data_IF_604537064494
#
_entry.id   IF_604537064494
#
_cell.length_a   1.000
_cell.length_b   1.000
_cell.length_c   1.000
_cell.angle_alpha   90.00
_cell.angle_beta   90.00
_cell.angle_gamma   90.00
#
_symmetry.space_group_name_H-M   'P 1'
#
loop_
_entity.id
_entity.type
_entity.pdbx_description
1 polymer ?
#
# COMPACT_ATOMS: atom_id res chain seq x y z
N UNK A 1 -0.01 -6.76 27.67
CA UNK A 1 -0.07 -5.89 26.94
C UNK A 1 1.43 -5.47 26.50
N UNK A 2 1.59 -6.03 25.13
CA UNK A 2 1.58 -4.83 23.98
C UNK A 2 1.83 -5.38 22.72
N UNK A 3 1.93 -6.69 22.56
CA UNK A 3 2.19 -7.17 21.12
C UNK A 3 1.25 -6.87 19.85
N UNK A 4 -0.32 -6.73 20.13
CA UNK A 4 -0.92 -5.94 19.45
C UNK A 4 -0.79 -4.81 19.68
N UNK A 5 -1.12 -4.02 20.04
CA UNK A 5 -1.05 -2.59 20.31
C UNK A 5 0.42 -2.32 19.24
N UNK A 6 1.41 -2.67 19.57
CA UNK A 6 2.72 -2.51 18.86
C UNK A 6 2.16 -2.80 17.19
N UNK A 7 1.40 -3.74 16.81
CA UNK A 7 1.33 -4.35 15.78
C UNK A 7 0.52 -3.19 15.03
N UNK A 8 -0.81 -2.73 15.54
CA UNK A 8 -1.76 -2.12 15.49
C UNK A 8 -1.07 -0.50 14.54
N UNK A 9 -0.40 -0.14 15.79
CA UNK A 9 0.72 0.98 15.82
C UNK A 9 1.33 0.71 14.37
N UNK A 10 2.50 -0.09 14.10
CA UNK A 10 2.74 -0.46 12.89
C UNK A 10 2.42 -0.38 11.69
N UNK A 11 1.05 -1.13 11.58
CA UNK A 11 -0.34 -1.09 10.17
C UNK A 11 -0.76 0.68 10.07
N UNK A 12 -1.22 1.45 11.39
CA UNK A 12 -1.35 2.76 10.82
C UNK A 12 -0.25 3.36 10.17
N UNK A 13 0.92 3.37 11.04
CA UNK A 13 2.21 4.16 10.60
C UNK A 13 2.24 3.97 9.12
N UNK A 14 1.82 2.31 8.33
CA UNK A 14 3.15 2.17 7.21
C UNK A 14 1.36 2.38 6.70
N UNK A 15 0.57 2.55 6.74
CA UNK A 15 -0.42 3.05 5.83
C UNK A 15 -0.99 4.05 5.98
N UNK A 16 -0.15 5.26 6.89
CA UNK A 16 -0.62 6.47 5.85
C UNK A 16 1.01 7.04 5.79
N UNK A 17 2.14 6.04 6.00
CA UNK A 17 3.17 6.22 4.66
C UNK A 17 2.98 5.75 3.64
N UNK A 18 2.00 4.45 2.81
CA UNK A 18 1.48 4.54 1.65
C UNK A 18 0.41 5.59 1.13
N UNK A 19 0.05 6.04 1.89
CA UNK A 19 -1.03 6.96 1.35
C UNK A 19 -0.35 8.56 0.83
N UNK A 20 1.08 8.94 1.76
CA UNK A 20 1.68 9.65 1.55
C UNK A 20 2.48 9.63 0.21
N UNK A 21 2.76 8.08 -0.38
CA UNK A 21 3.43 8.06 -1.32
C UNK A 21 2.53 7.95 -2.38
N UNK A 22 1.36 7.56 -2.33
CA UNK A 22 0.57 7.61 -3.62
C UNK A 22 0.38 8.83 -4.24
N UNK A 23 0.32 9.73 -3.01
CA UNK A 23 0.40 11.45 -3.23
C UNK A 23 1.45 12.07 -4.07
N UNK A 24 2.45 11.89 -3.34
CA UNK A 24 3.77 11.80 -4.41
C UNK A 24 3.53 11.78 -5.47
N UNK A 25 3.46 10.07 -5.70
CA UNK A 25 3.28 9.85 -7.16
C UNK A 25 2.89 10.36 -8.12
N UNK A 26 1.35 11.08 -7.96
CA UNK A 26 0.32 11.72 -8.54
C UNK A 26 1.40 13.22 -8.95
N UNK A 27 1.90 13.55 -8.20
CA UNK A 27 2.62 15.00 -8.58
C UNK A 27 3.97 14.67 -9.45
N UNK A 28 4.33 13.77 -9.74
CA UNK A 28 5.58 13.18 -10.17
C UNK A 28 5.31 13.20 -11.68
N UNK A 29 6.06 13.51 -13.25
CA UNK A 29 6.11 13.56 -14.02
C UNK A 29 7.14 12.55 -14.80
N UNK A 30 8.17 12.06 -13.99
CA UNK A 30 9.24 11.23 -14.26
C UNK A 30 8.77 9.91 -14.22
N UNK A 31 9.08 9.15 -15.44
CA UNK A 31 8.74 7.62 -15.40
C UNK A 31 9.87 6.76 -14.34
N UNK A 32 11.23 6.98 -14.01
CA UNK A 32 12.34 6.67 -13.27
C UNK A 32 11.57 6.68 -11.84
N UNK A 33 11.09 7.55 -11.61
CA UNK A 33 10.98 8.05 -10.12
C UNK A 33 9.43 7.68 -9.87
N UNK A 34 8.46 7.63 -11.09
CA UNK A 34 6.99 6.64 -10.42
C UNK A 34 7.29 5.20 -10.60
N UNK A 35 8.66 4.86 -11.71
CA UNK A 35 9.04 3.53 -10.88
C UNK A 35 9.49 3.40 -9.38
N UNK A 36 10.10 3.69 -9.18
CA UNK A 36 10.32 3.89 -7.51
C UNK A 36 9.71 3.95 -6.45
N UNK A 37 8.63 4.92 -6.66
CA UNK A 37 7.37 5.03 -6.33
C UNK A 37 6.53 3.82 -5.55
N UNK A 38 6.31 3.32 -6.69
CA UNK A 38 5.50 1.76 -7.21
C UNK A 38 5.94 0.60 -6.36
N UNK A 39 7.43 0.09 -6.68
CA UNK A 39 8.21 -0.76 -5.81
C UNK A 39 8.08 -0.30 -4.53
N UNK A 40 7.91 0.91 -4.15
CA UNK A 40 8.30 1.25 -2.41
C UNK A 40 6.94 1.31 -1.89
N UNK A 41 6.06 1.92 -2.94
CA UNK A 41 4.19 1.39 -2.36
C UNK A 41 4.53 -0.38 -2.00
N UNK A 42 5.00 -0.93 -3.20
CA UNK A 42 4.78 -2.42 -2.92
C UNK A 42 5.45 -3.10 -1.92
N UNK A 43 6.21 -2.73 -1.51
CA UNK A 43 7.14 -3.33 -0.08
C UNK A 43 6.34 -2.31 0.85
N UNK A 44 5.92 -1.89 1.29
CA UNK A 44 5.40 -1.65 2.12
C UNK A 44 3.94 -2.11 2.42
N UNK A 45 2.64 -2.41 1.63
CA UNK A 45 1.78 -3.42 1.58
C UNK A 45 2.17 -4.56 1.60
N UNK A 46 3.24 -5.13 1.43
CA UNK A 46 3.33 -6.35 1.66
C UNK A 46 3.79 -6.66 3.17
N UNK A 47 4.31 -5.73 3.79
CA UNK A 47 4.55 -5.26 4.71
C UNK A 47 3.71 -5.56 5.92
N UNK A 48 2.33 -4.61 5.34
CA UNK A 48 1.22 -4.29 6.28
C UNK A 48 0.57 -5.76 6.26
N UNK A 49 0.43 -6.22 4.87
CA UNK A 49 0.36 -7.55 5.06
C UNK A 49 0.58 -8.87 5.95
N UNK A 50 1.97 -8.75 6.31
CA UNK A 50 2.60 -9.82 7.40
C UNK A 50 2.34 -8.87 8.67
N UNK A 51 1.92 -7.49 8.96
CA UNK A 51 1.33 -7.07 10.39
C UNK A 51 0.31 -7.97 10.31
N UNK A 52 -1.03 -7.64 9.33
CA UNK A 52 -2.73 -8.46 9.56
C UNK A 52 -2.08 -9.44 9.69
N UNK A 53 -1.61 -10.24 9.18
CA UNK A 53 -1.48 -11.56 8.87
C UNK A 53 -0.82 -12.12 10.50
N UNK A 54 -0.25 -11.47 11.05
CA UNK A 54 0.04 -11.96 12.52
C UNK A 54 -1.06 -11.88 14.03
N UNK A 55 -2.35 -10.56 13.43
CA UNK A 55 -3.18 -10.63 13.70
C UNK A 55 -4.23 -11.33 13.41
N UNK A 56 -4.48 -12.59 12.63
CA UNK A 56 -5.78 -12.94 11.86
C UNK A 56 -6.26 -13.32 12.98
N UNK A 57 -5.93 -14.03 14.45
CA UNK A 57 -6.61 -14.61 15.08
C UNK A 57 -7.48 -13.65 16.23
N UNK A 58 -6.99 -12.16 15.61
CA UNK A 58 -7.65 -10.77 16.99
C UNK A 58 -8.83 -10.56 16.48
N UNK A 59 -10.30 -10.89 16.98
CA UNK A 59 -11.32 -10.18 16.07
C UNK A 59 -11.90 -9.06 16.90
N UNK A 60 -10.80 -7.93 16.52
CA UNK A 60 -11.33 -6.52 16.67
C UNK A 60 -11.82 -5.51 15.31
N UNK A 61 -13.18 -4.91 15.86
CA UNK A 61 -13.30 -3.70 14.88
C UNK A 61 -12.11 -2.86 14.28
N UNK A 62 -11.38 -2.63 15.26
CA UNK A 62 -10.08 -1.64 14.79
C UNK A 62 -9.34 -2.67 13.51
N UNK A 63 -8.96 -3.60 13.69
CA UNK A 63 -7.64 -4.52 12.95
C UNK A 63 -8.51 -4.69 11.43
N UNK A 64 -10.36 -5.07 11.76
CA UNK A 64 -11.47 -4.60 10.62
C UNK A 64 -10.86 -3.61 9.39
N UNK A 65 -11.28 -2.53 10.31
CA UNK A 65 -11.14 -1.25 9.91
C UNK A 65 -9.46 -1.31 8.96
N UNK A 66 -8.39 -1.49 9.49
CA UNK A 66 -6.84 -1.49 9.30
C UNK A 66 -7.11 -2.59 7.66
N UNK A 67 -7.60 -3.62 7.67
CA UNK A 67 -7.58 -4.69 6.81
C UNK A 67 -8.64 -4.32 5.62
N UNK A 68 -9.85 -3.33 5.93
CA UNK A 68 -10.44 -2.96 4.70
C UNK A 68 -9.29 -1.79 4.00
N UNK A 69 -8.68 -0.69 5.13
CA UNK A 69 -8.07 0.48 4.35
C UNK A 69 -7.01 -0.22 3.14
N UNK A 70 -6.18 -1.12 4.09
CA UNK A 70 -4.97 -2.30 3.61
C UNK A 70 -5.79 -2.63 1.65
N UNK A 71 -7.09 -3.38 2.25
CA UNK A 71 -7.17 -4.02 0.63
C UNK A 71 -7.94 -2.51 -0.55
N UNK A 72 -8.06 -1.50 0.37
CA UNK A 72 -8.48 -0.35 -0.59
C UNK A 72 -7.15 0.17 -1.30
N UNK A 73 -6.08 -0.03 -0.38
CA UNK A 73 -4.84 0.78 -1.00
C UNK A 73 -4.19 -0.24 -2.01
N UNK A 74 -4.49 -1.62 -1.60
CA UNK A 74 -3.93 -2.67 -2.62
C UNK A 74 -4.61 -2.65 -3.78
N UNK A 75 -5.69 -2.26 -3.98
CA UNK A 75 -6.61 -2.17 -5.09
C UNK A 75 -6.33 -0.91 -6.17
N UNK A 76 -5.72 -0.05 -5.04
CA UNK A 76 -5.02 1.33 -5.68
C UNK A 76 -4.06 0.57 -6.62
N UNK A 77 -3.02 0.35 -5.58
CA UNK A 77 -1.65 -0.17 -6.53
C UNK A 77 -1.80 -1.12 -7.47
N UNK A 78 -2.59 -1.91 -7.90
CA UNK A 78 -2.90 -3.00 -8.61
C UNK A 78 -3.65 -2.28 -9.83
N UNK A 79 -4.34 -1.37 -9.87
CA UNK A 79 -5.02 -0.58 -10.87
C UNK A 79 -3.91 0.51 -11.47
N UNK A 80 -3.05 1.06 -10.59
CA UNK A 80 -2.03 2.34 -10.85
C UNK A 80 -1.06 1.47 -11.84
N UNK A 81 -0.62 0.19 -11.52
CA UNK A 81 0.62 -0.52 -12.18
C UNK A 81 -0.66 -1.11 -13.25
N UNK A 82 -1.15 -1.68 -13.75
CA UNK A 82 -2.38 -1.75 -14.47
C UNK A 82 -2.05 -0.38 -15.44
N UNK A 83 -2.31 0.91 -15.68
CA UNK A 83 -2.49 1.95 -16.00
C UNK A 83 -0.93 2.51 -16.97
N UNK A 84 -0.31 1.75 -16.33
CA UNK A 84 1.24 2.58 -16.07
C UNK A 84 1.68 1.62 -17.22
N UNK A 85 1.58 0.09 -17.12
CA UNK A 85 1.78 -0.66 -18.32
C UNK A 85 1.09 -0.50 -19.80
N UNK A 86 -0.13 -0.36 -19.59
CA UNK A 86 -1.25 0.15 -20.97
C UNK A 86 -0.37 1.38 -21.24
N UNK A 87 -0.25 2.05 -20.67
CA UNK A 87 0.22 3.30 -21.05
C UNK A 87 2.02 3.12 -21.72
N UNK A 88 2.60 2.14 -21.37
CA UNK A 88 3.87 1.81 -21.94
C UNK A 88 3.49 1.21 -23.29
N UNK A 89 2.53 0.44 -23.24
CA UNK A 89 2.05 -0.83 -24.22
C UNK A 89 1.84 0.29 -25.58
N UNK A 90 0.64 1.32 -25.35
CA UNK A 90 0.54 2.61 -26.33
C UNK A 90 1.54 3.22 -26.97
N UNK A 91 2.67 3.03 -26.59
CA UNK A 91 3.66 4.07 -27.47
C UNK A 91 4.55 3.65 -28.38
N UNK A 92 4.08 2.07 -28.57
CA UNK A 92 5.19 1.25 -29.08
C UNK A 92 4.05 1.00 -30.76
N UNK A 93 3.07 1.30 -30.56
CA UNK A 93 1.94 1.22 -31.88
C UNK A 93 1.82 2.78 -32.12
#
# INVERSE_FOLDING_TARGET
>A
MDFKKTRVKQIKTALDTVKKSFKELQQQELDNIKSFYIESINSRLNMIERYLNSLVNDQSKEIEQLQAEYNSLRRKHTNLVNKLNDDKFKIFE
#
